data_IF_617951516167
#
_entry.id   IF_617951516167
#
_cell.length_a   1.000
_cell.length_b   1.000
_cell.length_c   1.000
_cell.angle_alpha   90.00
_cell.angle_beta   90.00
_cell.angle_gamma   90.00
#
_symmetry.space_group_name_H-M   'P 1'
#
loop_
_entity.id
_entity.type
_entity.pdbx_description
1 polymer ?
#
# COMPACT_ATOMS: atom_id res chain seq x y z
N UNK A 1 15.30 -2.27 1.48
CA UNK A 1 16.10 -1.41 2.54
C UNK A 1 15.67 -0.24 3.01
N UNK A 2 14.37 0.08 3.02
CA UNK A 2 13.73 1.29 4.03
C UNK A 2 13.11 0.27 5.26
N UNK A 3 13.04 -1.18 4.94
CA UNK A 3 12.34 -1.59 6.73
C UNK A 3 13.20 -1.24 7.69
N UNK A 4 12.91 -0.67 8.77
CA UNK A 4 13.94 -1.13 10.39
C UNK A 4 14.57 -2.34 10.65
N UNK A 5 16.07 -2.48 11.04
CA UNK A 5 16.55 -3.19 11.25
C UNK A 5 15.85 -4.05 12.09
N UNK A 6 15.54 -5.50 12.14
CA UNK A 6 14.36 -6.41 13.04
C UNK A 6 13.46 -6.66 12.16
N UNK A 7 13.37 -5.68 11.23
CA UNK A 7 11.46 -6.13 11.04
C UNK A 7 11.92 -7.56 9.98
N UNK A 8 10.19 -8.07 10.46
CA UNK A 8 9.88 -9.29 9.77
C UNK A 8 9.03 -9.68 8.25
N UNK A 9 8.90 -10.11 7.31
CA UNK A 9 7.88 -10.54 6.22
C UNK A 9 7.57 -11.71 6.37
N UNK A 10 5.89 -12.21 7.10
CA UNK A 10 5.54 -13.20 6.46
C UNK A 10 4.41 -13.60 5.26
N UNK A 11 5.31 -14.52 4.41
CA UNK A 11 4.26 -14.62 3.14
C UNK A 11 3.82 -15.47 3.42
N UNK A 12 2.26 -15.90 3.36
CA UNK A 12 1.10 -16.40 3.51
C UNK A 12 0.27 -16.80 1.54
N UNK A 13 1.10 -17.63 1.32
CA UNK A 13 0.57 -18.65 -0.20
C UNK A 13 0.18 -19.30 -0.32
N UNK A 14 -0.64 -20.56 -1.28
CA UNK A 14 -0.65 -21.94 -1.59
C UNK A 14 -0.15 -21.84 -2.91
N UNK A 15 1.30 -21.85 -3.26
CA UNK A 15 1.50 -22.22 -4.50
C UNK A 15 3.02 -23.32 -4.57
N UNK A 16 2.70 -23.97 -5.70
CA UNK A 16 4.44 -25.10 -5.90
C UNK A 16 5.32 -24.54 -5.76
N UNK A 17 6.42 -24.77 -4.96
CA UNK A 17 7.94 -24.26 -5.58
C UNK A 17 8.09 -22.52 -4.76
N UNK A 18 6.96 -21.90 -3.96
CA UNK A 18 7.40 -20.47 -3.81
C UNK A 18 8.31 -20.43 -2.48
N UNK A 19 7.99 -21.90 -1.57
CA UNK A 19 8.86 -21.59 -0.79
C UNK A 19 10.36 -21.71 -1.06
N UNK A 20 10.84 -22.41 -1.96
CA UNK A 20 12.37 -22.35 -2.84
C UNK A 20 12.67 -21.35 -3.16
N UNK A 21 11.78 -20.37 -3.83
CA UNK A 21 12.07 -18.88 -4.52
C UNK A 21 12.25 -18.28 -3.45
N UNK A 22 11.29 -18.21 -2.48
CA UNK A 22 11.93 -17.37 -1.01
C UNK A 22 12.60 -17.79 -0.19
N UNK A 23 12.83 -18.40 -0.32
CA UNK A 23 14.57 -18.68 0.23
C UNK A 23 15.81 -18.21 -0.50
N UNK A 24 15.94 -18.34 -1.80
CA UNK A 24 16.99 -17.39 -2.66
C UNK A 24 16.49 -16.11 -2.20
N UNK A 25 15.37 -15.28 -2.66
CA UNK A 25 15.21 -14.13 -1.81
C UNK A 25 15.71 -13.48 -0.37
N UNK A 26 15.81 -14.03 0.50
CA UNK A 26 15.51 -14.24 2.19
C UNK A 26 17.32 -13.94 2.05
N UNK A 27 17.65 -14.94 1.11
CA UNK A 27 19.50 -14.70 1.69
C UNK A 27 20.31 -13.42 0.83
N UNK A 28 19.34 -12.53 0.19
CA UNK A 28 19.69 -11.14 -0.19
C UNK A 28 19.34 -10.37 1.01
N UNK A 29 18.18 -10.54 1.73
CA UNK A 29 17.66 -9.29 2.53
C UNK A 29 18.80 -8.94 3.78
N UNK A 30 18.93 -7.90 4.02
CA UNK A 30 19.90 -7.62 5.11
C UNK A 30 18.96 -7.48 6.24
N UNK A 31 18.53 -6.77 6.63
CA UNK A 31 17.42 -5.96 7.86
C UNK A 31 16.20 -7.06 7.68
N UNK A 32 15.73 -7.94 7.43
CA UNK A 32 14.40 -8.36 7.15
C UNK A 32 14.74 -9.77 7.34
N UNK A 33 13.68 -10.90 8.31
CA UNK A 33 13.16 -11.98 8.09
C UNK A 33 12.14 -12.58 7.29
N UNK A 34 12.51 -13.47 6.33
CA UNK A 34 11.31 -13.72 5.76
C UNK A 34 10.86 -14.77 6.09
N UNK A 35 9.56 -14.71 6.00
CA UNK A 35 8.64 -16.77 6.92
C UNK A 35 7.87 -16.60 5.93
N UNK A 36 8.10 -17.90 5.65
CA UNK A 36 7.12 -18.56 4.48
C UNK A 36 6.04 -19.50 5.42
N UNK A 37 4.45 -19.28 5.57
CA UNK A 37 3.58 -20.26 5.60
C UNK A 37 2.47 -20.30 4.55
N UNK A 38 2.67 -21.85 4.20
CA UNK A 38 1.64 -22.63 3.11
C UNK A 38 0.26 -22.47 3.40
N UNK A 39 -0.84 -21.97 3.11
CA UNK A 39 -1.84 -21.53 3.05
C UNK A 39 -2.72 -20.65 2.09
N UNK A 40 -4.18 -21.59 2.46
CA UNK A 40 -5.20 -20.32 1.47
C UNK A 40 -5.24 -19.48 1.90
N UNK A 41 -5.34 -18.09 1.83
CA UNK A 41 -5.31 -16.63 2.32
C UNK A 41 -7.33 -16.56 2.06
N UNK A 42 -7.97 -17.35 1.37
CA UNK A 42 -9.44 -17.18 1.52
C UNK A 42 -9.98 -18.10 2.40
N UNK A 43 -9.01 -19.03 3.19
CA UNK A 43 -9.15 -19.54 4.65
C UNK A 43 -9.29 -19.21 5.30
N UNK A 44 -10.69 -18.67 6.02
CA UNK A 44 -10.48 -17.89 7.37
C UNK A 44 -9.71 -18.68 8.43
N UNK A 45 -9.70 -19.25 8.71
CA UNK A 45 -9.03 -20.83 9.62
C UNK A 45 -6.97 -20.47 9.15
N UNK A 46 -6.67 -20.44 8.55
CA UNK A 46 -5.69 -20.33 7.84
C UNK A 46 -5.02 -18.38 8.03
N UNK A 47 -6.14 -17.24 8.23
CA UNK A 47 -5.80 -16.24 8.65
C UNK A 47 -5.61 -16.04 10.12
N UNK A 48 -6.69 -16.38 10.71
CA UNK A 48 -7.14 -16.96 12.34
C UNK A 48 -5.59 -17.14 12.98
N UNK A 49 -5.02 -18.44 12.32
CA UNK A 49 -4.21 -19.06 12.70
C UNK A 49 -2.25 -18.08 12.95
N UNK A 50 -2.61 -16.97 11.54
CA UNK A 50 -1.29 -15.87 11.68
C UNK A 50 -1.39 -15.23 12.28
N UNK A 51 -1.89 -14.55 14.04
CA UNK A 51 -2.13 -13.87 14.88
C UNK A 51 -1.71 -12.43 14.55
N UNK A 52 -2.68 -12.27 13.50
CA UNK A 52 -2.78 -10.56 12.71
C UNK A 52 -2.43 -9.61 13.56
N UNK A 53 -2.82 -9.71 14.88
CA UNK A 53 -2.32 -8.28 15.27
C UNK A 53 -1.24 -8.10 15.61
N UNK A 54 -0.36 -9.04 15.37
CA UNK A 54 1.38 -8.71 15.50
C UNK A 54 2.16 -8.05 14.33
N UNK A 55 1.23 -7.90 13.15
CA UNK A 55 1.40 -6.74 11.98
C UNK A 55 1.39 -5.85 11.78
N UNK A 56 2.03 -4.72 11.50
CA UNK A 56 1.56 -3.25 11.60
C UNK A 56 1.20 -3.23 9.81
N UNK A 57 1.30 -4.18 9.06
CA UNK A 57 0.86 -3.68 7.66
C UNK A 57 0.43 -4.88 6.96
N UNK A 58 -0.23 -5.40 6.55
CA UNK A 58 -0.96 -6.17 5.16
C UNK A 58 -1.03 -5.63 3.98
N UNK A 59 -0.21 -6.63 3.18
CA UNK A 59 -0.27 -6.18 1.61
C UNK A 59 -1.05 -7.68 0.98
N UNK A 60 -2.47 -7.58 0.28
CA UNK A 60 -2.83 -8.52 -0.62
C UNK A 60 -2.54 -8.37 -1.85
N UNK A 61 -1.71 -9.18 -2.41
CA UNK A 61 -1.25 -9.44 -3.56
C UNK A 61 -2.98 -10.40 -4.35
N UNK A 62 -2.59 -9.83 -5.95
CA UNK A 62 -4.02 -10.62 -6.66
C UNK A 62 -2.85 -11.40 -7.15
N UNK A 63 -3.86 -13.07 -7.65
CA UNK A 63 -3.08 -14.36 -8.09
C UNK A 63 -3.51 -14.18 -9.50
N UNK A 64 -3.01 -12.92 -10.59
CA UNK A 64 -3.53 -12.91 -11.49
C UNK A 64 -2.66 -13.66 -12.20
N UNK A 65 -1.85 -14.64 -11.97
CA UNK A 65 -0.86 -15.51 -12.91
C UNK A 65 -1.50 -16.72 -13.11
N UNK A 66 -2.53 -17.41 -12.17
CA UNK A 66 -2.91 -18.79 -11.50
C UNK A 66 -4.59 -18.44 -11.89
N UNK A 67 -5.20 -17.28 -12.05
CA UNK A 67 -6.50 -17.27 -11.94
C UNK A 67 -7.17 -15.67 -12.85
N UNK A 68 -8.51 -16.31 -13.72
CA UNK A 68 -9.04 -15.17 -14.54
C UNK A 68 -9.77 -14.01 -13.51
N UNK A 69 -9.16 -12.76 -13.49
CA UNK A 69 -9.51 -11.70 -13.68
C UNK A 69 -10.71 -11.18 -12.32
N UNK A 70 -11.75 -12.08 -12.87
CA UNK A 70 -12.61 -11.89 -11.55
C UNK A 70 -12.82 -12.63 -10.33
N UNK A 71 -12.33 -13.52 -10.68
CA UNK A 71 -11.53 -14.95 -9.31
C UNK A 71 -10.71 -15.04 -8.72
N UNK A 72 -10.00 -14.30 -9.51
CA UNK A 72 -8.40 -13.00 -8.92
C UNK A 72 -9.17 -12.30 -7.71
N UNK A 73 -9.84 -11.34 -8.42
CA UNK A 73 -10.25 -9.68 -7.63
C UNK A 73 -11.49 -10.61 -6.64
N UNK A 74 -12.46 -11.46 -6.92
CA UNK A 74 -13.10 -12.06 -5.68
C UNK A 74 -12.28 -12.56 -4.49
N UNK A 75 -11.20 -13.75 -4.49
CA UNK A 75 -10.33 -14.25 -3.79
C UNK A 75 -9.72 -13.01 -3.09
N UNK A 76 -8.80 -12.31 -3.48
CA UNK A 76 -8.86 -10.95 -2.60
C UNK A 76 -9.63 -10.22 -1.74
N UNK A 77 -11.30 -9.75 -2.29
CA UNK A 77 -12.54 -9.62 -1.52
C UNK A 77 -12.61 -10.38 -0.54
N UNK A 78 -13.04 -11.67 -0.60
CA UNK A 78 -13.10 -12.52 0.62
C UNK A 78 -12.37 -12.49 1.26
N UNK A 79 -11.10 -12.16 1.21
CA UNK A 79 -9.93 -12.38 2.41
C UNK A 79 -9.68 -11.30 3.14
N UNK A 80 -10.19 -9.89 1.94
CA UNK A 80 -10.52 -8.82 3.28
C UNK A 80 -11.69 -8.57 4.10
N UNK A 81 -12.51 -9.37 3.31
CA UNK A 81 -13.87 -9.29 4.74
C UNK A 81 -13.65 -10.14 5.82
N UNK A 82 -12.74 -11.32 5.51
CA UNK A 82 -12.43 -12.03 6.51
C UNK A 82 -11.54 -11.37 7.58
N UNK A 83 -10.41 -10.76 6.94
CA UNK A 83 -9.36 -9.67 7.88
C UNK A 83 -10.20 -8.90 8.92
N UNK A 84 -10.86 -7.92 8.12
CA UNK A 84 -11.98 -7.03 8.59
C UNK A 84 -12.51 -7.63 9.87
N UNK A 85 -13.38 -8.89 9.32
CA UNK A 85 -13.91 -9.35 10.79
C UNK A 85 -13.47 -9.75 11.77
N UNK A 86 -12.34 -10.93 11.45
CA UNK A 86 -11.26 -11.05 12.40
C UNK A 86 -10.91 -9.70 12.80
N UNK A 87 -10.53 -8.69 11.98
CA UNK A 87 -10.07 -7.15 13.03
C UNK A 87 -11.06 -6.84 14.41
N UNK A 88 -12.02 -6.92 14.00
CA UNK A 88 -13.31 -5.93 14.58
C UNK A 88 -13.31 -7.06 15.79
N UNK A 89 -13.31 -8.02 15.84
CA UNK A 89 -13.94 -9.36 16.56
C UNK A 89 -12.93 -9.32 17.81
N UNK A 90 -11.77 -8.88 17.34
CA UNK A 90 -10.83 -9.24 18.33
C UNK A 90 -9.79 -7.84 18.67
N UNK A 91 -10.71 -6.66 18.28
CA UNK A 91 -10.25 -5.65 18.68
C UNK A 91 -9.07 -5.01 18.67
N UNK A 92 -8.41 -4.91 16.84
CA UNK A 92 -7.21 -4.30 16.60
C UNK A 92 -7.16 -3.80 15.14
N UNK A 93 -6.52 -3.25 15.16
CA UNK A 93 -5.89 -2.43 13.96
C UNK A 93 -4.50 -2.93 12.82
N UNK A 94 -4.75 -2.79 11.71
CA UNK A 94 -3.62 -2.99 10.88
C UNK A 94 -4.28 -2.01 9.46
N UNK A 95 -2.71 -1.38 8.62
CA UNK A 95 -2.90 -1.00 7.76
C UNK A 95 -3.02 -2.14 6.47
N UNK A 96 -4.35 -1.60 5.51
CA UNK A 96 -3.76 -2.91 4.78
C UNK A 96 -4.21 -2.19 3.29
N UNK A 97 -2.98 -2.76 2.44
CA UNK A 97 -2.69 -2.87 0.82
C UNK A 97 -3.18 -3.41 0.30
N UNK A 98 -4.54 -3.42 -1.10
CA UNK A 98 -4.99 -4.56 -1.69
C UNK A 98 -4.85 -4.46 -2.84
N UNK A 99 -4.28 -5.17 -4.17
CA UNK A 99 -4.04 -5.20 -5.28
C UNK A 99 -5.73 -5.51 -5.75
N UNK A 100 -6.09 -5.40 -6.79
CA UNK A 100 -6.68 -5.57 -7.76
C UNK A 100 -6.53 -5.19 -9.22
N UNK A 101 -7.27 -6.18 -10.48
CA UNK A 101 -6.89 -5.78 -11.18
C UNK A 101 -8.54 -5.31 -11.73
N UNK A 102 -9.40 -5.14 -11.64
CA UNK A 102 -10.65 -4.91 -12.31
C UNK A 102 -11.14 -3.84 -11.97
N UNK A 103 -10.50 -2.51 -12.01
CA UNK A 103 -11.14 -0.71 -11.76
C UNK A 103 -12.24 -0.87 -11.25
N UNK A 104 -13.21 -1.90 -12.06
CA UNK A 104 -14.96 -2.10 -11.72
C UNK A 104 -15.38 -2.24 -10.26
N UNK A 105 -14.12 -3.50 -9.79
CA UNK A 105 -14.51 -3.77 -8.46
C UNK A 105 -14.37 -2.87 -7.13
N UNK A 106 -13.54 -2.12 -7.80
CA UNK A 106 -13.11 -0.95 -6.31
C UNK A 106 -14.11 -0.43 -5.61
N UNK A 107 -15.02 -0.41 -6.56
CA UNK A 107 -16.75 0.43 -5.59
C UNK A 107 -17.19 -0.53 -4.28
N UNK A 108 -17.15 -1.92 -4.84
CA UNK A 108 -17.71 -3.22 -3.92
C UNK A 108 -16.24 -3.07 -2.81
N UNK A 109 -14.98 -2.79 -3.43
CA UNK A 109 -13.57 -3.33 -2.36
C UNK A 109 -13.75 -2.02 -1.17
N UNK A 110 -14.27 -0.70 -1.84
CA UNK A 110 -14.23 0.22 -0.67
C UNK A 110 -15.83 0.26 0.27
N UNK A 111 -16.54 -0.75 -0.15
CA UNK A 111 -17.47 -1.08 0.58
C UNK A 111 -16.99 -1.71 1.81
N UNK A 112 -15.81 -2.71 1.04
CA UNK A 112 -15.45 -3.54 2.56
C UNK A 112 -13.86 -2.55 3.33
N UNK A 113 -14.37 -1.38 3.05
CA UNK A 113 -13.13 -0.83 3.95
C UNK A 113 -12.09 -1.17 4.31
N UNK A 114 -11.28 -1.29 3.13
CA UNK A 114 -9.99 -1.26 3.36
C UNK A 114 -9.24 -0.18 2.59
N UNK A 115 -8.01 -0.18 3.59
CA UNK A 115 -7.48 1.53 4.07
C UNK A 115 -7.14 1.81 2.25
N UNK A 116 -6.84 0.70 1.35
CA UNK A 116 -6.42 1.46 0.28
C UNK A 116 -5.91 0.26 -0.62
N UNK A 117 -6.35 0.65 -2.52
CA UNK A 117 -6.60 -0.12 -2.93
C UNK A 117 -5.56 0.12 -4.50
N UNK A 118 -4.58 -0.82 -4.94
CA UNK A 118 -3.93 -0.05 -5.84
C UNK A 118 -3.95 -1.37 -6.70
N UNK A 119 -5.12 -0.63 -8.23
CA UNK A 119 -4.93 -0.92 -9.99
C UNK A 119 -4.26 -1.41 -10.65
N UNK A 120 -3.70 -2.29 -10.26
CA UNK A 120 -1.88 -2.36 -11.01
C UNK A 120 -1.99 -2.05 -13.08
N UNK A 121 -3.22 -2.42 -13.63
CA UNK A 121 -2.80 -2.33 -15.09
C UNK A 121 -3.51 -0.64 -14.95
N UNK A 122 -4.04 -0.32 -14.28
CA UNK A 122 -4.64 1.42 -14.48
C UNK A 122 -3.10 2.01 -14.03
N UNK A 123 -2.78 1.78 -13.41
CA UNK A 123 -1.18 2.72 -12.90
C UNK A 123 -0.41 2.37 -13.67
N UNK A 124 0.29 1.29 -14.55
CA UNK A 124 0.41 1.15 -15.61
C UNK A 124 0.39 1.89 -16.89
N UNK A 125 -1.11 1.76 -16.99
CA UNK A 125 -1.51 2.61 -18.21
C UNK A 125 -1.09 4.12 -18.48
N UNK A 126 -1.71 4.60 -16.97
CA UNK A 126 -1.06 5.71 -16.44
C UNK A 126 0.33 6.30 -16.71
N UNK A 127 0.95 5.73 -16.27
CA UNK A 127 2.44 5.88 -16.05
C UNK A 127 3.04 5.78 -17.60
N UNK A 128 2.29 4.80 -18.72
CA UNK A 128 2.91 4.50 -20.11
C UNK A 128 2.51 5.83 -20.82
N UNK A 129 1.00 6.13 -20.76
CA UNK A 129 0.70 7.42 -21.21
C UNK A 129 1.56 8.88 -20.87
N UNK A 130 1.89 9.07 -19.56
CA UNK A 130 2.45 10.26 -19.38
C UNK A 130 4.11 9.93 -19.75
N UNK A 131 4.71 8.95 -19.50
CA UNK A 131 5.87 8.40 -20.55
C UNK A 131 6.05 8.84 -22.22
N UNK A 132 4.84 8.38 -22.63
CA UNK A 132 4.52 8.36 -23.85
C UNK A 132 4.71 10.32 -24.69
N UNK A 133 3.77 10.91 -23.32
CA UNK A 133 3.50 12.15 -23.42
C UNK A 133 5.26 13.21 -23.47
N UNK A 134 6.23 12.56 -22.43
CA UNK A 134 7.14 13.44 -22.11
C UNK A 134 8.40 12.11 -21.91
N UNK A 135 9.19 11.80 -22.63
CA UNK A 135 10.19 10.11 -22.24
C UNK A 135 10.90 10.91 -20.54
N UNK A 136 11.45 12.01 -20.98
CA UNK A 136 12.16 12.27 -19.46
C UNK A 136 10.97 11.94 -17.92
N UNK A 137 9.73 11.86 -18.06
CA UNK A 137 8.86 11.77 -17.10
C UNK A 137 9.32 9.91 -16.42
N UNK A 138 10.38 9.06 -17.32
CA UNK A 138 10.49 7.60 -17.37
C UNK A 138 11.47 7.75 -15.97
N UNK A 139 12.80 9.12 -16.18
CA UNK A 139 13.35 9.03 -14.90
C UNK A 139 13.23 9.60 -13.42
N UNK A 140 12.18 10.09 -13.76
CA UNK A 140 11.51 10.55 -12.45
C UNK A 140 10.96 9.46 -11.99
N UNK A 141 10.06 8.58 -12.52
CA UNK A 141 9.11 7.50 -11.73
C UNK A 141 10.14 6.41 -11.53
N UNK A 142 11.11 6.46 -12.18
CA UNK A 142 12.91 5.52 -12.07
C UNK A 142 13.36 5.92 -10.19
N UNK A 143 13.25 7.11 -10.52
CA UNK A 143 13.83 7.94 -8.96
C UNK A 143 12.78 7.39 -7.91
N UNK A 144 11.24 7.64 -8.64
CA UNK A 144 10.11 7.76 -7.19
C UNK A 144 10.41 6.06 -6.69
N UNK A 145 10.41 5.77 -7.75
CA UNK A 145 10.19 3.84 -7.34
C UNK A 145 11.71 3.71 -6.80
N UNK A 146 12.63 3.67 -6.90
CA UNK A 146 13.88 3.31 -6.40
C UNK A 146 13.90 3.19 -4.94
N UNK A 147 14.56 2.49 -4.44
CA UNK A 147 15.06 2.14 -2.74
C UNK A 147 15.91 3.08 -2.21
N UNK A 148 16.47 3.82 -2.98
CA UNK A 148 17.38 4.87 -2.57
C UNK A 148 17.43 6.13 -3.53
N UNK A 149 16.25 6.18 -3.93
CA UNK A 149 15.20 7.55 -4.88
C UNK A 149 15.05 8.53 -3.69
N UNK A 150 14.29 9.68 -4.32
CA UNK A 150 13.15 10.67 -3.37
C UNK A 150 11.78 9.49 -2.87
N UNK A 151 11.34 9.73 -2.08
CA UNK A 151 10.36 8.99 -1.43
C UNK A 151 9.18 10.23 -0.91
N UNK A 152 8.11 10.14 -1.07
CA UNK A 152 6.71 10.68 -1.10
C UNK A 152 6.43 10.38 0.08
N UNK A 153 6.21 11.33 1.33
CA UNK A 153 5.36 11.06 2.52
C UNK A 153 4.35 12.14 2.74
N UNK A 154 3.54 11.37 3.24
CA UNK A 154 2.27 12.14 4.25
C UNK A 154 2.83 12.32 6.10
N UNK A 155 2.78 13.76 6.03
CA UNK A 155 3.24 14.11 7.41
C UNK A 155 2.21 14.61 7.87
N UNK A 156 2.27 14.70 9.41
CA UNK A 156 1.12 15.62 10.04
C UNK A 156 1.81 17.73 10.20
N UNK A 157 0.76 18.11 9.37
CA UNK A 157 0.82 19.42 9.61
C UNK A 157 1.64 19.97 10.42
N UNK A 158 1.44 19.53 11.77
CA UNK A 158 1.64 20.08 13.39
C UNK A 158 3.48 20.22 13.25
N UNK A 159 3.69 19.51 12.37
CA UNK A 159 5.66 19.75 12.49
C UNK A 159 6.19 20.76 11.75
N UNK A 160 5.04 21.54 10.78
CA UNK A 160 5.53 22.18 10.35
C UNK A 160 5.24 23.80 10.18
N UNK A 161 3.75 23.93 10.90
CA UNK A 161 3.38 25.08 10.94
C UNK A 161 2.54 24.65 12.51
N UNK A 162 1.77 26.11 12.76
CA UNK A 162 1.12 26.03 14.11
C UNK A 162 -0.63 25.62 13.76
N UNK A 163 -1.65 24.99 13.27
CA UNK A 163 -2.43 24.24 13.19
C UNK A 163 -3.43 25.22 13.37
N UNK A 164 -3.50 26.23 14.82
CA UNK A 164 -4.65 26.86 14.62
C UNK A 164 -4.72 28.52 14.26
N UNK A 165 -3.37 28.86 13.38
CA UNK A 165 -3.42 29.61 12.78
C UNK A 165 -3.36 29.62 11.13
N UNK A 166 -4.47 30.31 10.45
CA UNK A 166 -4.67 30.38 9.20
C UNK A 166 -3.30 30.77 8.52
N UNK A 167 -2.52 29.74 7.45
CA UNK A 167 -1.32 30.07 6.68
C UNK A 167 -1.41 29.71 5.25
N UNK A 168 -1.09 30.29 4.47
CA UNK A 168 -0.65 30.12 2.92
C UNK A 168 -0.01 28.73 3.16
N UNK A 169 0.06 28.25 1.53
CA UNK A 169 0.80 26.70 1.04
C UNK A 169 2.11 27.27 1.43
N UNK A 170 2.29 28.20 0.96
CA UNK A 170 3.88 29.14 0.84
C UNK A 170 4.67 28.90 2.31
N UNK A 171 4.23 29.26 2.81
CA UNK A 171 4.13 28.98 4.45
C UNK A 171 4.89 27.61 4.99
N UNK A 172 4.31 26.66 4.43
CA UNK A 172 4.33 24.76 4.68
C UNK A 172 5.79 24.80 3.55
N UNK A 173 5.64 25.31 2.62
CA UNK A 173 6.74 25.02 1.86
C UNK A 173 8.08 25.67 2.00
N UNK A 174 8.32 26.50 3.27
CA UNK A 174 9.38 27.26 3.32
C UNK A 174 9.40 26.59 4.73
N UNK A 175 8.44 25.92 5.67
CA UNK A 175 9.05 25.27 6.50
C UNK A 175 9.79 24.14 6.06
N UNK A 176 8.82 23.68 5.12
CA UNK A 176 9.25 22.13 4.89
C UNK A 176 11.17 22.31 4.07
N UNK A 177 11.22 23.54 3.48
CA UNK A 177 12.52 23.39 2.87
C UNK A 177 13.69 23.91 4.14
N UNK A 178 13.52 24.19 5.58
CA UNK A 178 14.24 24.39 6.46
C UNK A 178 14.11 23.07 7.60
N UNK A 179 13.50 21.90 6.79
CA UNK A 179 13.98 20.36 6.96
C UNK A 179 14.53 19.72 5.99
N UNK A 180 14.99 20.41 4.47
CA UNK A 180 15.70 19.59 3.69
C UNK A 180 14.74 18.78 2.84
N UNK A 181 13.33 19.32 3.01
CA UNK A 181 12.20 18.55 2.52
C UNK A 181 11.83 19.49 1.37
N UNK A 182 10.82 18.95 0.16
CA UNK A 182 10.09 19.98 -0.73
C UNK A 182 8.75 19.30 -0.62
N UNK A 183 7.83 20.61 -0.17
CA UNK A 183 6.63 19.88 0.17
C UNK A 183 5.72 20.20 -1.35
N UNK A 184 4.74 19.52 -1.70
CA UNK A 184 4.60 19.10 -2.92
C UNK A 184 3.06 19.41 -2.94
N UNK A 185 1.95 19.59 -1.74
CA UNK A 185 0.85 19.44 -1.54
C UNK A 185 0.61 19.13 -0.25
N UNK A 186 -0.85 19.20 0.31
CA UNK A 186 -1.45 18.79 1.52
C UNK A 186 -2.73 17.76 1.23
N UNK A 187 -2.94 17.06 2.18
CA UNK A 187 -4.37 16.47 2.55
C UNK A 187 -5.03 17.28 3.54
N UNK A 188 -6.31 17.42 3.32
CA UNK A 188 -7.68 17.33 4.50
C UNK A 188 -8.12 16.02 4.78
N UNK A 189 -7.75 15.99 6.61
CA UNK A 189 -8.28 15.07 7.45
C UNK A 189 -9.53 14.73 6.69
N UNK A 190 -10.67 15.44 6.62
CA UNK A 190 -12.10 15.66 6.66
C UNK A 190 -12.29 15.14 4.77
N UNK A 191 -11.40 14.60 4.19
CA UNK A 191 -12.14 14.99 3.13
C UNK A 191 -10.99 13.34 2.77
N UNK A 192 -10.63 12.63 3.74
CA UNK A 192 -9.75 11.19 3.51
C UNK A 192 -10.53 10.05 2.93
N UNK A 193 -11.96 9.91 2.84
CA UNK A 193 -12.59 8.86 2.19
C UNK A 193 -13.62 9.28 0.95
N UNK A 194 -13.16 10.40 0.56
CA UNK A 194 -14.25 11.06 -0.64
C UNK A 194 -13.93 11.20 -1.78
N UNK A 195 -13.71 10.08 -2.83
CA UNK A 195 -12.93 9.86 -4.18
C UNK A 195 -13.26 10.76 -4.72
N UNK A 196 -14.17 11.31 -4.91
CA UNK A 196 -14.98 13.09 -5.42
C UNK A 196 -13.95 14.14 -5.18
N UNK A 197 -13.62 13.87 -4.17
CA UNK A 197 -12.84 15.10 -3.73
C UNK A 197 -11.40 14.64 -3.51
N UNK A 198 -10.72 13.76 -4.38
CA UNK A 198 -9.23 13.47 -4.98
C UNK A 198 -8.74 12.91 -3.31
N UNK A 199 -9.27 12.20 -2.25
CA UNK A 199 -9.24 11.82 -0.90
C UNK A 199 -8.65 13.07 -0.36
N UNK A 200 -9.16 14.52 -0.51
CA UNK A 200 -8.32 15.47 -0.02
C UNK A 200 -7.04 15.94 -0.33
N UNK A 201 -6.73 15.42 -1.00
CA UNK A 201 -5.30 15.99 -1.94
C UNK A 201 -4.97 17.07 -2.73
N UNK A 202 -4.55 17.79 -2.75
CA UNK A 202 -4.64 19.15 -3.12
C UNK A 202 -2.79 19.24 -3.23
N UNK A 203 -2.21 19.36 -4.72
CA UNK A 203 -1.39 19.49 -5.12
C UNK A 203 -0.74 20.68 -6.26
#
# INVERSE_FOLDING_TARGET
NYAPKGSSITVVASAEGLESKLANISSVLKNQELIFKDGDISDRKVLESLALQNFDHIILLCYSDELEVQKADARTMITLLHLRDIAEKKKFSFSNVSEMLDIRNRNLAEVSQADDFIVSDKLISLMMAQVSENKKLNSVFQDIFDPEGSEIYLKPVAEYIEPEKPVNFYSVVESAKNRNETAIGYRLAQDLRTPSLSYGIHL
#
